data_IF_506523534125
#
_entry.id   IF_506523534125
#
_cell.length_a   1.000
_cell.length_b   1.000
_cell.length_c   1.000
_cell.angle_alpha   90.00
_cell.angle_beta   90.00
_cell.angle_gamma   90.00
#
_symmetry.space_group_name_H-M   'P 1'
#
loop_
_entity.id
_entity.type
_entity.pdbx_description
1 polymer ?
#
# COMPACT_ATOMS: atom_id res chain seq x y z
N UNK A 1 -1.01 -10.33 7.24
CA UNK A 1 0.09 -10.39 8.50
C UNK A 1 0.58 -10.33 9.35
N UNK A 2 -0.42 -9.59 10.26
CA UNK A 2 -0.13 -9.81 12.00
C UNK A 2 -1.05 -11.14 12.40
N UNK A 3 -1.62 -11.65 11.69
CA UNK A 3 -2.26 -12.91 11.60
C UNK A 3 -3.52 -13.03 12.42
N UNK A 4 -3.97 -12.00 12.62
CA UNK A 4 -5.49 -11.94 13.00
C UNK A 4 -6.78 -12.02 12.17
N UNK A 5 -7.99 -12.73 12.54
CA UNK A 5 -9.17 -12.98 11.85
C UNK A 5 -10.00 -11.43 12.38
N UNK A 6 -10.83 -10.94 11.25
CA UNK A 6 -11.46 -10.11 11.09
C UNK A 6 -12.94 -10.17 10.48
N UNK A 7 -13.53 -9.38 10.19
CA UNK A 7 -14.83 -9.07 9.71
C UNK A 7 -14.64 -8.10 9.04
N UNK A 8 -15.26 -8.37 7.51
CA UNK A 8 -15.13 -6.80 6.44
C UNK A 8 -15.95 -6.37 6.30
N UNK A 9 -16.68 -5.30 6.72
CA UNK A 9 -17.73 -4.71 6.27
C UNK A 9 -17.64 -3.39 4.86
N UNK A 10 -17.46 -4.01 3.22
CA UNK A 10 -18.13 -3.14 2.63
C UNK A 10 -19.01 -1.92 2.62
N UNK A 11 -18.77 -0.94 1.87
CA UNK A 11 -19.68 0.05 2.00
C UNK A 11 -19.06 0.58 0.38
N UNK A 12 -20.55 0.63 -0.39
CA UNK A 12 -20.39 1.38 -0.94
C UNK A 12 -19.82 2.47 -1.42
N UNK A 13 -18.91 3.49 -2.37
CA UNK A 13 -18.75 4.33 -2.19
C UNK A 13 -19.36 5.35 -3.02
N UNK A 14 -20.14 5.19 -4.46
CA UNK A 14 -20.88 6.06 -5.16
C UNK A 14 -22.24 6.01 -4.73
N UNK A 15 -22.82 5.82 -3.69
CA UNK A 15 -24.19 5.99 -3.52
C UNK A 15 -23.92 6.93 -2.41
N UNK A 16 -25.32 8.45 -2.51
CA UNK A 16 -25.33 9.09 -1.43
C UNK A 16 -25.63 9.06 -0.07
N UNK A 17 -26.28 7.62 0.10
CA UNK A 17 -26.63 7.42 1.10
C UNK A 17 -25.71 6.67 1.98
N UNK A 18 -24.41 5.97 1.64
CA UNK A 18 -23.28 5.79 1.69
C UNK A 18 -22.65 6.95 2.73
N UNK A 19 -22.18 7.80 2.30
CA UNK A 19 -22.08 9.27 3.47
C UNK A 19 -22.70 9.10 4.69
N UNK A 20 -23.83 8.59 5.06
CA UNK A 20 -25.24 8.48 6.32
C UNK A 20 -24.20 7.40 6.66
N UNK A 21 -24.25 6.44 6.38
CA UNK A 21 -23.89 4.92 6.50
C UNK A 21 -22.40 4.52 7.10
N UNK A 22 -21.08 5.73 6.68
CA UNK A 22 -19.79 5.91 7.13
C UNK A 22 -20.22 6.74 7.98
N UNK A 23 -20.55 7.59 8.26
CA UNK A 23 -20.71 8.35 9.71
C UNK A 23 -21.18 7.65 11.03
N UNK A 24 -21.94 5.90 10.45
CA UNK A 24 -22.15 4.95 11.87
C UNK A 24 -21.05 4.44 11.96
N UNK A 25 -20.49 4.18 11.27
CA UNK A 25 -19.53 3.10 10.92
C UNK A 25 -18.03 3.74 11.74
N UNK A 26 -17.99 5.18 11.28
CA UNK A 26 -16.56 5.84 11.47
C UNK A 26 -16.63 6.87 11.66
N UNK A 27 -15.80 7.43 12.17
CA UNK A 27 -15.74 9.12 13.50
C UNK A 27 -15.27 9.84 11.38
N UNK A 28 -14.76 9.25 10.52
CA UNK A 28 -14.18 9.57 8.98
C UNK A 28 -15.16 9.60 7.83
N UNK A 29 -15.43 9.95 7.21
CA UNK A 29 -15.80 9.52 5.95
C UNK A 29 -14.81 8.75 4.93
N UNK A 30 -13.16 8.70 5.48
CA UNK A 30 -12.22 7.83 4.80
C UNK A 30 -12.26 6.61 4.99
N UNK A 31 -12.19 5.66 4.34
CA UNK A 31 -11.75 3.94 4.76
C UNK A 31 -10.36 3.97 4.59
N UNK A 32 -9.86 2.62 5.04
CA UNK A 32 -10.34 1.68 5.92
C UNK A 32 -10.94 2.93 7.53
N UNK A 33 -11.74 2.48 8.21
CA UNK A 33 -11.53 2.16 9.24
C UNK A 33 -11.78 0.90 10.30
N UNK A 34 -10.75 0.40 11.03
CA UNK A 34 -10.72 -0.35 11.85
C UNK A 34 -11.57 -0.14 13.71
N UNK A 35 -12.15 -1.37 13.73
CA UNK A 35 -13.13 -1.25 15.25
C UNK A 35 -12.84 -2.66 15.66
N UNK A 36 -12.02 -2.10 16.78
CA UNK A 36 -11.44 -2.92 17.93
C UNK A 36 -12.15 -2.91 19.32
N UNK A 37 -12.41 -3.74 20.33
CA UNK A 37 -12.75 -3.09 21.17
C UNK A 37 -13.99 -1.86 22.03
N UNK A 38 -14.38 -1.30 21.10
CA UNK A 38 -14.77 -0.52 21.13
C UNK A 38 -14.49 1.02 20.79
N UNK A 39 -12.94 0.69 20.47
CA UNK A 39 -12.54 1.56 19.71
C UNK A 39 -12.60 1.83 18.35
N UNK A 40 -12.52 2.74 18.01
CA UNK A 40 -12.53 3.35 16.52
C UNK A 40 -11.23 3.90 15.68
N UNK A 41 -10.52 3.36 14.67
CA UNK A 41 -9.40 3.90 14.41
C UNK A 41 -9.31 4.19 12.83
N UNK A 42 -8.93 5.35 12.55
CA UNK A 42 -9.31 5.67 10.94
C UNK A 42 -7.76 6.25 10.89
N UNK A 43 -7.47 6.03 9.35
CA UNK A 43 -5.88 6.48 8.62
C UNK A 43 -5.09 5.28 8.63
N UNK A 44 -4.51 4.86 7.49
CA UNK A 44 -3.84 3.58 7.58
C UNK A 44 -2.78 3.56 8.50
N UNK A 45 -1.86 4.85 8.83
CA UNK A 45 -0.82 5.07 9.52
C UNK A 45 -1.07 4.57 11.09
N UNK A 46 -2.41 5.51 11.50
CA UNK A 46 -2.90 5.00 12.68
C UNK A 46 -3.43 3.77 12.84
N UNK A 47 -4.01 3.04 12.31
CA UNK A 47 -4.30 1.60 12.10
C UNK A 47 -2.99 0.41 12.29
N UNK A 48 -1.90 0.92 11.83
CA UNK A 48 -1.03 0.62 11.60
C UNK A 48 -0.41 0.27 12.71
N UNK A 49 -0.05 1.49 13.48
CA UNK A 49 0.46 1.66 14.64
C UNK A 49 0.03 1.18 15.36
N UNK A 50 -1.29 0.96 15.69
CA UNK A 50 -2.26 0.84 16.96
C UNK A 50 -2.51 -0.76 16.96
N UNK A 51 -2.20 -1.46 15.32
CA UNK A 51 -1.77 -3.22 15.34
C UNK A 51 -0.49 -3.47 16.05
N UNK A 52 0.41 -2.68 15.94
CA UNK A 52 1.93 -2.76 16.28
C UNK A 52 1.41 -2.45 17.74
N UNK A 53 1.15 -2.06 18.41
CA UNK A 53 1.10 -1.86 19.91
C UNK A 53 0.18 -2.60 20.56
N UNK A 54 -0.81 -3.01 20.22
CA UNK A 54 -1.82 -4.50 20.54
C UNK A 54 -1.20 -5.59 19.73
N UNK A 55 -0.43 -5.79 19.13
CA UNK A 55 0.59 -6.88 18.80
C UNK A 55 2.27 -6.96 18.23
N UNK A 56 2.67 -6.64 19.67
CA UNK A 56 4.48 -6.58 19.40
C UNK A 56 5.22 -7.64 18.61
N UNK A 57 4.12 -8.87 19.30
CA UNK A 57 4.83 -10.06 18.26
C UNK A 57 4.70 -10.27 16.99
N UNK A 58 3.82 -9.63 16.11
CA UNK A 58 3.90 -9.79 14.49
C UNK A 58 4.83 -8.91 14.12
N UNK A 59 5.17 -8.12 14.80
CA UNK A 59 6.96 -7.60 14.15
C UNK A 59 6.24 -6.59 13.00
N UNK A 60 5.36 -5.16 13.07
CA UNK A 60 4.86 -4.95 12.12
C UNK A 60 5.98 -3.88 11.80
N UNK A 61 6.31 -3.05 12.79
CA UNK A 61 7.76 -2.03 12.88
C UNK A 61 8.98 -2.99 13.42
N UNK A 62 10.09 -2.44 12.57
CA UNK A 62 11.48 -2.94 12.57
C UNK A 62 11.87 -3.05 14.61
N UNK A 63 12.55 -3.68 14.76
CA UNK A 63 13.22 -3.67 16.20
C UNK A 63 14.11 -2.23 16.60
N UNK A 64 14.57 -2.21 15.98
CA UNK A 64 15.62 -1.21 16.32
C UNK A 64 15.31 0.03 16.06
N UNK A 65 15.56 0.90 17.28
CA UNK A 65 15.27 2.43 17.13
C UNK A 65 15.42 3.16 16.07
N UNK A 66 16.68 2.81 14.86
CA UNK A 66 17.05 3.87 13.87
C UNK A 66 16.17 3.12 13.13
N UNK A 67 15.93 2.00 12.47
CA UNK A 67 14.71 1.29 11.40
C UNK A 67 13.80 1.37 11.84
N UNK A 68 13.09 1.40 12.85
CA UNK A 68 11.56 2.12 13.59
C UNK A 68 11.44 3.41 13.03
N UNK A 69 12.46 4.02 13.22
CA UNK A 69 12.30 6.22 12.82
C UNK A 69 12.38 5.74 11.47
N UNK A 70 13.32 4.97 10.81
CA UNK A 70 13.03 5.12 8.83
C UNK A 70 11.93 4.46 8.65
N UNK A 71 11.57 3.58 9.34
CA UNK A 71 10.40 3.30 8.56
C UNK A 71 9.14 3.83 8.42
N UNK A 72 9.29 4.56 9.87
CA UNK A 72 7.64 5.77 10.27
C UNK A 72 7.83 6.64 9.51
N UNK A 73 9.59 7.12 8.64
CA UNK A 73 9.65 8.43 7.96
C UNK A 73 9.30 7.87 6.55
N UNK A 74 10.06 6.99 5.88
CA UNK A 74 8.87 6.12 4.58
C UNK A 74 7.65 6.17 4.14
N UNK A 75 6.86 5.54 5.43
CA UNK A 75 5.74 5.41 5.49
C UNK A 75 4.67 6.69 5.75
N UNK A 76 5.53 7.77 6.32
CA UNK A 76 4.97 9.23 6.19
C UNK A 76 4.78 9.58 4.79
N UNK A 77 6.18 9.51 4.62
CA UNK A 77 5.93 9.85 3.08
C UNK A 77 5.56 9.71 1.88
N UNK A 78 5.38 8.28 2.08
CA UNK A 78 3.95 7.40 1.45
C UNK A 78 3.00 8.04 1.54
N UNK A 79 2.24 8.01 2.75
CA UNK A 79 0.94 8.46 3.19
C UNK A 79 0.76 9.55 2.40
N UNK A 80 1.46 10.81 2.54
CA UNK A 80 1.34 12.05 2.31
C UNK A 80 2.02 12.97 1.04
N UNK A 81 2.58 11.94 0.18
CA UNK A 81 3.37 12.13 -1.19
C UNK A 81 2.79 11.46 -2.37
N UNK A 82 3.90 11.66 -3.30
CA UNK A 82 4.05 10.91 -4.67
C UNK A 82 2.67 11.45 -5.50
N UNK A 83 1.92 12.56 -5.04
CA UNK A 83 0.56 12.75 -6.08
C UNK A 83 0.78 12.98 -7.27
N UNK A 84 2.13 12.94 -8.15
CA UNK A 84 2.09 13.05 -9.13
C UNK A 84 2.10 11.65 -10.16
N UNK A 85 3.00 10.29 -9.58
CA UNK A 85 3.05 9.27 -9.60
C UNK A 85 1.58 8.74 -9.77
N UNK A 86 0.95 8.82 -8.30
CA UNK A 86 -0.33 8.53 -7.98
C UNK A 86 -1.57 9.16 -9.20
N UNK A 87 -1.27 10.33 -9.76
CA UNK A 87 -2.47 10.34 -10.96
C UNK A 87 -1.83 10.04 -12.14
N UNK A 88 -0.40 9.90 -12.39
CA UNK A 88 -0.05 9.25 -13.75
C UNK A 88 -0.16 7.71 -13.94
N UNK A 89 0.24 7.11 -12.44
CA UNK A 89 -0.46 6.09 -12.56
C UNK A 89 -1.70 5.22 -11.88
N UNK A 90 -2.68 5.78 -12.36
CA UNK A 90 -3.95 5.12 -11.45
C UNK A 90 -3.36 3.42 -10.88
N UNK A 91 -4.21 3.38 -9.77
CA UNK A 91 -4.03 1.58 -9.36
C UNK A 91 -5.02 1.01 -9.90
N UNK A 92 -4.99 0.11 -11.29
CA UNK A 92 -5.41 -0.96 -11.92
C UNK A 92 -5.18 -2.00 -11.79
N UNK A 93 -5.50 -3.24 -10.95
CA UNK A 93 -4.68 -4.21 -10.62
C UNK A 93 -5.45 -5.36 -11.99
N UNK A 94 -6.29 -4.89 -12.60
CA UNK A 94 -6.85 -5.57 -13.84
C UNK A 94 -6.23 -5.31 -14.94
N UNK A 95 -5.35 -4.38 -14.93
CA UNK A 95 -4.76 -3.54 -16.71
C UNK A 95 -3.71 -3.70 -16.27
N UNK A 96 -2.79 -3.90 -17.57
CA UNK A 96 -1.23 -3.72 -17.90
C UNK A 96 -1.49 -2.83 -19.16
N UNK A 97 -0.42 -1.78 -19.14
CA UNK A 97 0.27 -0.25 -20.04
C UNK A 97 1.42 -0.74 -20.07
N UNK A 98 1.87 -1.54 -21.64
CA UNK A 98 3.20 -1.83 -21.84
C UNK A 98 3.43 -0.96 -22.66
N UNK A 99 5.10 0.23 -22.22
CA UNK A 99 5.78 0.79 -23.09
C UNK A 99 4.66 2.44 -22.53
N UNK A 100 3.76 2.47 -21.29
CA UNK A 100 3.74 3.50 -21.22
C UNK A 100 4.40 4.62 -20.80
N UNK A 101 4.41 5.89 -21.62
CA UNK A 101 5.22 6.96 -21.12
C UNK A 101 4.79 7.77 -19.86
N UNK A 102 6.04 7.79 -18.72
CA UNK A 102 5.69 8.58 -17.71
C UNK A 102 6.41 10.27 -17.46
N UNK A 103 5.52 11.23 -17.60
CA UNK A 103 5.68 12.04 -17.65
C UNK A 103 6.41 13.36 -16.35
N UNK A 104 7.45 14.29 -16.65
CA UNK A 104 8.70 14.01 -16.00
C UNK A 104 8.36 14.65 -14.31
N UNK A 105 7.09 15.05 -13.64
CA UNK A 105 6.96 15.02 -12.44
C UNK A 105 6.50 13.59 -11.84
N UNK A 106 6.00 12.76 -12.55
CA UNK A 106 5.43 11.91 -12.10
C UNK A 106 6.91 10.62 -11.93
N UNK A 107 7.96 11.08 -13.00
CA UNK A 107 9.23 10.53 -12.70
C UNK A 107 10.27 11.03 -11.46
N UNK A 108 10.28 12.00 -11.06
CA UNK A 108 10.52 12.20 -10.24
C UNK A 108 10.31 11.42 -8.61
N UNK A 109 9.18 11.19 -8.81
CA UNK A 109 8.22 10.47 -7.90
C UNK A 109 8.81 8.95 -7.86
N UNK A 110 8.92 8.73 -8.35
CA UNK A 110 9.29 7.45 -9.10
C UNK A 110 11.21 7.15 -8.84
N UNK A 111 11.20 7.89 -9.16
CA UNK A 111 12.36 8.41 -8.68
C UNK A 111 13.39 7.91 -7.37
N UNK A 112 12.30 9.05 -6.33
CA UNK A 112 12.33 9.05 -5.21
C UNK A 112 11.95 7.49 -4.38
N UNK A 113 10.85 7.11 -4.98
CA UNK A 113 10.26 5.49 -4.00
C UNK A 113 11.84 4.67 -4.83
N UNK A 114 12.21 4.95 -5.95
CA UNK A 114 13.45 3.85 -5.84
C UNK A 114 14.70 3.83 -5.02
N UNK A 115 15.06 5.46 -4.75
CA UNK A 115 15.78 5.22 -4.06
C UNK A 115 15.52 5.21 -2.65
N UNK A 116 14.46 5.11 -1.80
CA UNK A 116 13.99 4.69 -0.70
C UNK A 116 13.97 2.91 -0.52
N UNK A 117 13.43 2.48 -1.74
CA UNK A 117 13.45 1.02 -1.60
C UNK A 117 15.03 0.42 -1.73
N UNK A 118 15.98 1.07 -2.63
CA UNK A 118 17.44 0.82 -2.47
C UNK A 118 17.90 0.91 -1.39
N UNK A 119 18.20 2.14 -0.73
CA UNK A 119 18.26 2.57 0.80
C UNK A 119 18.16 1.55 1.47
N UNK A 120 16.58 1.19 1.96
CA UNK A 120 15.89 0.50 2.86
C UNK A 120 16.62 -1.15 2.75
N UNK A 121 16.42 -1.08 1.26
CA UNK A 121 16.99 -3.10 0.65
C UNK A 121 18.76 -3.14 1.12
N UNK A 122 19.70 -2.42 0.74
CA UNK A 122 20.93 -2.57 1.25
C UNK A 122 21.18 -2.54 2.18
N UNK A 123 20.20 -1.75 3.35
CA UNK A 123 20.96 -2.26 5.15
C UNK A 123 20.17 -3.38 5.62
N UNK A 124 19.26 -3.93 5.01
CA UNK A 124 18.58 -4.97 5.77
C UNK A 124 19.04 -6.43 5.02
N UNK A 125 19.44 -6.64 3.94
CA UNK A 125 20.05 -7.88 3.46
C UNK A 125 18.58 -8.57 3.50
N UNK A 126 17.51 -8.64 2.90
CA UNK A 126 16.38 -9.64 2.96
C UNK A 126 15.47 -9.15 1.92
N UNK A 127 14.23 -10.31 1.38
CA UNK A 127 13.26 -9.41 -0.06
C UNK A 127 12.46 -8.39 0.64
N UNK A 128 12.69 -8.00 1.57
CA UNK A 128 11.26 -7.06 2.27
C UNK A 128 12.34 -5.44 2.67
N UNK A 129 11.55 -4.97 2.83
CA UNK A 129 11.89 -2.98 2.86
C UNK A 129 13.55 -3.02 4.49
N UNK A 130 12.92 -3.76 5.19
CA UNK A 130 13.29 -4.03 6.82
C UNK A 130 13.66 -5.51 7.00
N UNK A 131 14.15 -6.19 6.12
CA UNK A 131 14.93 -7.66 6.53
C UNK A 131 14.15 -8.61 5.68
N UNK A 132 14.25 -9.72 6.41
CA UNK A 132 13.35 -11.23 6.20
C UNK A 132 11.85 -11.53 6.00
N UNK A 133 11.63 -10.29 6.96
CA UNK A 133 9.59 -10.96 7.18
C UNK A 133 9.18 -8.92 6.73
N UNK A 134 7.66 -9.23 6.06
CA UNK A 134 7.07 -8.29 5.50
C UNK A 134 6.41 -7.69 6.69
N UNK A 135 6.72 -5.93 6.79
CA UNK A 135 6.54 -4.97 7.91
C UNK A 135 5.40 -3.89 6.96
N UNK A 136 5.22 -2.90 8.39
CA UNK A 136 4.30 -2.08 7.95
C UNK A 136 4.72 -1.26 6.94
N UNK A 137 5.86 -0.90 6.31
CA UNK A 137 6.51 -0.31 4.99
C UNK A 137 6.32 -0.98 3.98
N UNK A 138 6.15 -2.56 3.78
CA UNK A 138 5.78 -3.23 2.73
C UNK A 138 4.75 -3.06 2.38
N UNK A 139 3.66 -3.30 3.32
CA UNK A 139 1.89 -2.76 3.39
C UNK A 139 2.21 -1.32 2.61
N UNK A 140 2.59 -0.40 2.72
CA UNK A 140 2.47 1.00 2.41
C UNK A 140 2.71 0.80 0.95
N UNK A 141 3.91 0.32 0.78
CA UNK A 141 4.42 0.20 -0.73
C UNK A 141 4.22 -0.54 -1.45
N UNK A 142 3.16 -1.40 -1.09
CA UNK A 142 2.59 -3.05 -1.47
C UNK A 142 1.27 -1.90 -2.85
N UNK A 143 0.35 -0.96 -2.70
CA UNK A 143 -0.19 -0.41 -3.99
C UNK A 143 0.62 0.10 -4.99
N UNK A 144 2.23 0.60 -4.62
CA UNK A 144 2.98 1.13 -5.87
C UNK A 144 3.94 -0.18 -6.22
N UNK A 145 3.90 -1.00 -6.09
CA UNK A 145 4.33 -2.55 -6.50
C UNK A 145 3.39 -2.55 -7.53
N UNK A 146 2.56 -2.52 -7.26
CA UNK A 146 1.25 -3.14 -8.30
C UNK A 146 0.73 -1.79 -9.29
N UNK A 147 0.91 -0.81 -9.51
CA UNK A 147 1.25 0.57 -10.14
C UNK A 147 2.26 0.75 -11.20
N UNK A 148 3.59 -0.20 -10.48
CA UNK A 148 4.85 -0.15 -11.17
C UNK A 148 4.81 -1.02 -12.46
N UNK A 149 4.23 -2.44 -11.90
CA UNK A 149 3.99 -3.31 -12.82
C UNK A 149 3.27 -3.43 -13.93
N UNK A 150 1.81 -2.49 -13.73
CA UNK A 150 1.11 -2.50 -14.37
C UNK A 150 1.20 -1.03 -15.23
N UNK A 151 2.22 -0.54 -15.31
CA UNK A 151 2.90 0.57 -16.45
C UNK A 151 4.02 0.28 -16.46
N UNK A 152 4.59 -0.85 -16.33
CA UNK A 152 6.27 -1.51 -17.00
C UNK A 152 7.20 -0.15 -16.73
N UNK A 153 7.08 0.24 -15.30
CA UNK A 153 8.26 0.94 -14.77
C UNK A 153 9.26 0.20 -14.31
N UNK A 154 10.48 0.91 -15.07
CA UNK A 154 12.05 0.36 -15.28
C UNK A 154 12.57 0.24 -14.05
N UNK A 155 12.86 -0.68 -13.50
CA UNK A 155 13.21 -0.59 -12.25
C UNK A 155 14.77 -1.91 -12.61
N UNK A 156 15.76 -1.17 -11.50
CA UNK A 156 16.99 -2.54 -11.41
C UNK A 156 16.92 -3.76 -10.90
N UNK A 157 17.34 -4.58 -10.41
CA UNK A 157 17.59 -5.86 -10.20
C UNK A 157 16.59 -6.23 -8.80
N UNK A 158 17.26 -5.41 -7.69
CA UNK A 158 16.91 -5.05 -6.55
C UNK A 158 15.76 -5.01 -6.25
N UNK A 159 15.23 -3.64 -6.87
CA UNK A 159 13.51 -3.00 -6.73
C UNK A 159 12.71 -3.41 -7.48
N UNK A 160 13.10 -4.94 -8.53
CA UNK A 160 12.67 -5.27 -9.45
C UNK A 160 12.09 -7.13 -8.07
N UNK A 161 13.65 -7.58 -7.39
CA UNK A 161 13.56 -8.67 -7.05
C UNK A 161 11.95 -8.42 -5.85
N UNK A 162 12.09 -7.32 -5.28
CA UNK A 162 11.18 -6.78 -3.88
C UNK A 162 10.19 -6.61 -4.51
N UNK A 163 9.82 -6.12 -5.82
CA UNK A 163 8.19 -6.03 -6.10
C UNK A 163 8.13 -7.44 -6.36
N UNK A 164 8.92 -8.41 -7.16
CA UNK A 164 8.14 -9.41 -6.98
C UNK A 164 8.12 -10.22 -5.68
N UNK A 165 8.99 -10.02 -4.55
CA UNK A 165 9.00 -10.41 -3.32
C UNK A 165 7.51 -10.20 -2.97
N UNK A 166 6.83 -8.65 -2.55
CA UNK A 166 5.48 -8.22 -2.61
C UNK A 166 4.40 -8.97 -3.46
N UNK A 167 4.76 -9.39 -4.45
CA UNK A 167 3.62 -10.02 -5.58
C UNK A 167 3.09 -11.55 -4.85
N UNK A 168 4.37 -11.50 -4.49
CA UNK A 168 3.95 -13.57 -3.76
C UNK A 168 4.21 -13.60 -2.76
N UNK A 169 3.32 -12.90 -1.89
CA UNK A 169 2.62 -12.51 -0.24
C UNK A 169 1.50 -13.33 -0.55
N UNK A 170 1.09 -14.16 0.07
CA UNK A 170 -0.03 -14.73 0.50
C UNK A 170 -1.48 -13.83 0.24
N UNK A 171 -1.50 -12.80 1.07
CA UNK A 171 -2.73 -11.76 1.29
C UNK A 171 -2.82 -10.68 -0.06
N UNK A 172 -1.67 -10.53 -0.95
CA UNK A 172 -1.20 -10.02 -2.14
C UNK A 172 -2.10 -10.83 -3.17
N UNK A 173 -1.75 -12.11 -3.19
CA UNK A 173 -2.36 -13.46 -4.49
C UNK A 173 -3.98 -12.52 -4.39
N UNK A 174 -4.55 -12.76 -2.74
CA UNK A 174 -5.64 -12.75 -1.90
C UNK A 174 -6.26 -11.64 -2.74
N UNK A 175 -5.67 -10.64 -2.64
CA UNK A 175 -6.19 -8.96 -3.24
C UNK A 175 -6.33 -9.44 -4.11
N UNK A 176 -4.86 -9.83 -4.94
CA UNK A 176 -5.52 -9.78 -6.83
C UNK A 176 -6.56 -10.60 -7.08
N UNK A 177 -6.67 -11.61 -6.61
CA UNK A 177 -7.54 -12.77 -7.30
C UNK A 177 -9.33 -12.27 -6.90
N UNK A 178 -9.21 -11.37 -5.65
CA UNK A 178 -10.72 -10.76 -5.49
C UNK A 178 -10.82 -9.12 -6.44
N UNK A 179 -9.96 -9.04 -6.36
CA UNK A 179 -9.76 -7.39 -7.79
C UNK A 179 -10.20 -7.91 -9.08
N UNK A 180 -9.67 -9.11 -9.21
CA UNK A 180 -9.94 -9.59 -10.70
C UNK A 180 -11.45 -10.11 -10.39
N UNK A 181 -11.56 -10.69 -9.69
CA UNK A 181 -13.45 -11.42 -9.90
C UNK A 181 -14.39 -9.99 -9.59
N UNK A 182 -14.27 -8.79 -9.01
CA UNK A 182 -14.99 -7.82 -8.77
C UNK A 182 -15.53 -7.43 -10.01
N UNK A 183 -17.04 -7.25 -10.22
CA UNK A 183 -17.30 -6.93 -11.37
C UNK A 183 -17.72 -5.43 -12.16
N UNK A 184 -17.51 -5.08 -10.82
CA UNK A 184 -17.26 -2.86 -10.99
C UNK A 184 -16.23 -2.70 -11.46
N UNK A 185 -16.26 -1.55 -12.47
CA UNK A 185 -15.22 -1.13 -12.95
C UNK A 185 -15.24 0.11 -12.54
N UNK A 186 -14.23 0.74 -12.35
CA UNK A 186 -14.30 2.41 -11.96
C UNK A 186 -13.07 3.43 -13.15
N UNK A 187 -14.23 3.74 -13.68
CA UNK A 187 -13.95 4.48 -15.18
C UNK A 187 -13.21 5.23 -14.92
N UNK A 188 -12.98 6.49 -13.54
CA UNK A 188 -11.85 7.74 -13.50
C UNK A 188 -10.53 6.53 -13.63
N UNK A 189 -10.20 5.67 -13.21
CA UNK A 189 -9.11 4.60 -13.20
C UNK A 189 -9.12 4.15 -14.37
N UNK A 190 -9.26 4.02 -15.02
CA UNK A 190 -8.93 3.53 -16.84
C UNK A 190 -8.83 4.88 -17.52
N UNK A 191 -7.39 4.76 -17.73
CA UNK A 191 -6.46 5.51 -18.27
C UNK A 191 -6.85 5.22 -20.11
N UNK A 192 -7.37 5.92 -20.53
CA UNK A 192 -7.51 6.06 -22.16
C UNK A 192 -5.87 6.66 -22.43
N UNK A 193 -5.14 5.95 -23.15
CA UNK A 193 -4.30 6.26 -23.63
C UNK A 193 -3.91 6.82 -25.50
#
# INVERSE_FOLDING_TARGET
>A
MAGLDFAEQAVASDDPSTRAELLLLSPSFLVPCLTHDGIKVWDTLAIAEYLDEILPEAGLLPKTRADRAHCRSICGEMHSGFSNMRSALPMNLKAHHPGFKVWAGAQADIDRIVSIWRESLAADKGPFLFGAKPGMADAMFAPVVTRFLTYDVKLDSDCAAYCKAIMAMAPMQEWLDAAKAEPDEVVELDVEF
#
